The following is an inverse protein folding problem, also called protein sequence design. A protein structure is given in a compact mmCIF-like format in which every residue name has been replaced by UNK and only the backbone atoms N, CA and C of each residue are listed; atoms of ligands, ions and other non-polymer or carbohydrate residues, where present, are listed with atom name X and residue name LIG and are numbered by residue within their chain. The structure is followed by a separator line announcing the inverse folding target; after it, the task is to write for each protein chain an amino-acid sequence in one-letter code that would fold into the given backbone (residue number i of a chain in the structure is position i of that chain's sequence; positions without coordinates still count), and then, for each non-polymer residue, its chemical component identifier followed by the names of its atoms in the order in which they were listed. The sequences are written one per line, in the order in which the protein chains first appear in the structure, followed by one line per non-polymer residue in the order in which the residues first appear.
data_IF_310318645582
#
_entry.id   IF_310318645582
#
_cell.length_a   1.000
_cell.length_b   1.000
_cell.length_c   1.000
_cell.angle_alpha   90.00
_cell.angle_beta   90.00
_cell.angle_gamma   90.00
#
_symmetry.space_group_name_H-M   'P 1'
#
loop_
_entity.id
_entity.type
_entity.pdbx_description
1 polymer ?
#
# COMPACT_ATOMS: atom_id res chain seq x y z
N UNK A 1 -15.71 29.85 -0.48
CA UNK A 1 -15.66 28.06 0.11
C UNK A 1 -14.78 27.94 -1.00
N UNK A 2 -14.11 28.19 -0.44
CA UNK A 2 -12.64 27.00 -1.93
C UNK A 2 -11.83 26.19 -1.23
N UNK A 3 -11.62 26.07 0.19
CA UNK A 3 -10.44 24.93 1.05
C UNK A 3 -11.26 23.58 0.87
N UNK A 4 -12.24 23.24 0.33
CA UNK A 4 -12.86 21.93 0.38
C UNK A 4 -12.11 21.23 -0.79
N UNK A 5 -11.88 21.93 -2.05
CA UNK A 5 -11.43 21.60 -3.07
C UNK A 5 -9.84 21.16 -3.21
N UNK A 6 -8.77 21.71 -2.63
CA UNK A 6 -7.38 21.83 -2.35
C UNK A 6 -7.54 20.29 -1.66
N UNK A 7 -7.72 20.48 -0.46
CA UNK A 7 -7.90 18.96 0.72
C UNK A 7 -8.25 18.00 0.16
N UNK A 8 -9.15 17.52 -1.24
CA UNK A 8 -9.15 16.63 -1.54
C UNK A 8 -8.17 16.39 -2.45
N UNK A 9 -7.62 17.08 -3.42
CA UNK A 9 -6.36 17.32 -4.22
C UNK A 9 -4.87 16.69 -3.91
N UNK A 10 -5.11 17.81 -2.64
CA UNK A 10 -3.70 16.93 -2.00
C UNK A 10 -4.00 15.64 -1.33
N UNK A 11 -5.22 15.14 -1.06
CA UNK A 11 -5.11 13.72 -0.33
C UNK A 11 -4.62 12.58 -1.61
N UNK A 12 -5.09 12.89 -2.93
CA UNK A 12 -4.97 12.08 -4.27
C UNK A 12 -3.20 10.73 -3.72
N UNK A 13 -2.27 11.92 -3.20
CA UNK A 13 -1.22 11.32 -3.52
C UNK A 13 -0.91 10.51 -2.20
N UNK A 14 -1.35 11.16 -0.85
CA UNK A 14 -1.93 10.02 0.24
C UNK A 14 -2.58 9.00 -0.63
N UNK A 15 -3.71 8.59 -0.94
CA UNK A 15 -4.47 7.98 -1.27
C UNK A 15 -3.81 7.00 -2.06
N UNK A 16 -2.46 7.40 -2.84
CA UNK A 16 -1.77 6.27 -3.75
C UNK A 16 -0.79 5.57 -2.83
N UNK A 17 0.00 6.51 -2.22
CA UNK A 17 0.57 6.37 -0.84
C UNK A 17 -0.25 4.98 -0.02
N UNK A 18 -0.82 5.25 0.90
CA UNK A 18 -1.97 4.50 1.07
C UNK A 18 -1.97 3.31 0.53
N UNK A 19 -2.44 2.90 -0.33
CA UNK A 19 -3.03 2.09 -1.33
C UNK A 19 -1.39 1.09 -1.60
N UNK A 20 -0.81 2.14 -2.04
CA UNK A 20 0.55 1.02 -2.26
C UNK A 20 1.40 0.27 -0.98
N UNK A 21 1.11 1.08 -0.36
CA UNK A 21 1.30 0.48 1.27
C UNK A 21 2.64 0.93 1.45
N UNK A 22 3.42 2.44 0.93
CA UNK A 22 4.61 3.12 0.88
C UNK A 22 4.52 4.14 2.15
N UNK A 23 3.06 4.55 2.26
CA UNK A 23 2.55 5.80 3.07
C UNK A 23 3.10 5.04 4.91
N UNK A 24 3.14 5.84 5.26
CA UNK A 24 3.63 6.38 7.10
C UNK A 24 2.87 6.12 7.88
N UNK A 25 2.19 5.71 8.79
CA UNK A 25 0.88 5.77 9.90
C UNK A 25 0.42 7.02 10.18
N UNK A 26 1.10 7.94 9.98
CA UNK A 26 0.06 9.51 10.46
C UNK A 26 -0.40 9.62 8.80
N UNK A 27 0.14 9.42 7.37
CA UNK A 27 -0.64 9.70 6.23
C UNK A 27 -1.95 8.31 6.45
N UNK A 28 -2.29 7.31 6.87
CA UNK A 28 -3.14 6.81 6.98
C UNK A 28 -4.48 7.17 7.71
N UNK A 29 -4.11 7.81 8.80
CA UNK A 29 -5.16 8.43 9.85
C UNK A 29 -5.40 9.93 9.14
N UNK A 30 -4.66 10.85 8.68
CA UNK A 30 -4.80 11.77 7.32
C UNK A 30 -6.13 11.13 6.60
N UNK A 31 -5.97 10.33 5.77
CA UNK A 31 -6.90 10.29 4.72
C UNK A 31 -7.96 9.15 5.31
N UNK A 32 -8.16 9.11 6.65
CA UNK A 32 -9.06 7.90 7.05
C UNK A 32 -10.40 9.19 8.13
N UNK A 33 -9.45 9.95 8.47
CA UNK A 33 -10.22 11.48 8.90
C UNK A 33 -10.76 11.95 7.80
N UNK A 34 -10.08 11.95 6.58
CA UNK A 34 -10.86 13.07 5.57
C UNK A 34 -11.88 12.17 5.05
N UNK A 35 -11.91 11.11 4.50
CA UNK A 35 -13.03 9.53 4.32
C UNK A 35 -14.03 10.11 4.67
N UNK A 36 -13.95 9.48 5.96
CA UNK A 36 -15.07 9.41 7.57
C UNK A 36 -15.85 10.59 6.87
N UNK A 37 -15.70 12.40 6.47
CA UNK A 37 -16.15 13.43 6.37
C UNK A 37 -16.54 13.58 5.32
N UNK A 38 -15.98 13.23 3.70
CA UNK A 38 -15.98 13.58 2.51
C UNK A 38 -16.82 12.23 1.84
N UNK A 39 -18.08 12.13 1.53
CA UNK A 39 -18.44 11.16 0.71
C UNK A 39 -17.74 10.90 -0.62
N UNK A 40 -17.26 12.03 -1.25
CA UNK A 40 -16.70 11.74 -2.71
C UNK A 40 -15.47 10.94 -2.87
N UNK A 41 -14.64 11.24 -1.59
CA UNK A 41 -13.39 11.39 -1.61
C UNK A 41 -13.33 9.37 -1.02
N UNK A 42 -14.30 8.66 -0.06
CA UNK A 42 -14.84 7.43 0.40
C UNK A 42 -15.15 6.66 -1.37
N UNK A 43 -15.97 7.45 -2.51
CA UNK A 43 -16.23 6.92 -3.54
C UNK A 43 -15.49 6.41 -4.18
N UNK A 44 -14.10 7.54 -4.47
CA UNK A 44 -13.08 7.33 -5.11
C UNK A 44 -11.97 6.29 -4.53
N UNK A 45 -11.79 6.52 -3.40
CA UNK A 45 -11.10 5.31 -2.49
C UNK A 45 -11.35 3.73 -2.65
N UNK A 46 -12.79 3.49 -2.54
CA UNK A 46 -13.96 2.24 -3.03
C UNK A 46 -13.21 1.76 -4.61
N UNK A 47 -13.30 3.16 -5.42
CA UNK A 47 -13.03 2.73 -6.76
C UNK A 47 -11.53 2.02 -6.94
N UNK A 48 -10.82 2.95 -6.68
CA UNK A 48 -9.36 2.93 -6.16
C UNK A 48 -8.78 1.00 -6.07
N UNK A 49 -9.79 0.81 -5.03
CA UNK A 49 -9.18 -0.88 -3.92
C UNK A 49 -10.12 -1.49 -4.91
N UNK A 50 -11.50 -1.39 -5.72
CA UNK A 50 -11.46 -2.64 -6.86
C UNK A 50 -10.91 -2.34 -7.75
N UNK A 51 -10.30 -1.57 -8.29
CA UNK A 51 -9.52 -1.82 -9.63
C UNK A 51 -8.06 -2.24 -9.30
N UNK A 52 -7.76 -2.18 -8.17
CA UNK A 52 -6.46 -2.95 -7.62
C UNK A 52 -6.67 -4.23 -7.10
N UNK A 53 -7.66 -5.20 -7.06
CA UNK A 53 -8.35 -5.89 -6.36
C UNK A 53 -8.15 -6.44 -7.87
N UNK A 54 -9.04 -5.72 -8.88
CA UNK A 54 -9.03 -6.87 -10.17
C UNK A 54 -7.91 -6.75 -10.80
N UNK A 55 -6.70 -5.73 -10.86
CA UNK A 55 -5.15 -6.18 -11.30
C UNK A 55 -4.49 -7.27 -10.89
N UNK A 56 -5.01 -7.48 -9.51
CA UNK A 56 -4.21 -8.49 -8.56
C UNK A 56 -4.69 -9.76 -9.16
N UNK A 57 -5.79 -10.00 -9.25
CA UNK A 57 -6.84 -11.30 -9.72
C UNK A 57 -6.45 -11.73 -11.03
N UNK A 58 -6.07 -10.39 -12.33
CA UNK A 58 -5.97 -10.86 -13.31
C UNK A 58 -4.27 -10.59 -13.70
N UNK A 59 -3.53 -10.22 -12.95
CA UNK A 59 -1.90 -10.02 -13.29
C UNK A 59 -1.03 -10.42 -12.05
N UNK A 60 -1.67 -11.20 -11.30
CA UNK A 60 -0.84 -12.20 -10.37
C UNK A 60 -0.29 -13.53 -11.45
N UNK A 61 0.99 -13.75 -11.51
CA UNK A 61 1.67 -14.71 -11.98
C UNK A 61 2.71 -14.54 -10.86
N UNK A 62 2.54 -16.21 -10.22
CA UNK A 62 3.83 -16.66 -9.11
C UNK A 62 4.88 -16.38 -9.50
N UNK A 63 5.54 -15.71 -8.51
CA UNK A 63 7.19 -16.09 -8.50
C UNK A 63 7.53 -17.25 -9.45
N UNK A 64 8.47 -17.43 -10.16
CA UNK A 64 9.54 -18.88 -10.53
C UNK A 64 10.16 -19.11 -9.42
N UNK A 65 9.78 -20.68 -9.26
CA UNK A 65 10.67 -21.36 -8.18
C UNK A 65 11.67 -21.34 -7.76
N UNK A 66 12.63 -20.82 -8.82
CA UNK A 66 13.77 -21.18 -8.40
C UNK A 66 13.90 -19.70 -7.52
N UNK A 67 13.15 -18.59 -8.27
CA UNK A 67 13.51 -17.36 -7.95
C UNK A 67 12.98 -17.36 -5.87
N UNK A 68 12.27 -17.98 -5.69
CA UNK A 68 11.67 -18.18 -4.43
C UNK A 68 12.85 -18.89 -3.57
N UNK A 69 13.04 -20.06 -3.94
CA UNK A 69 14.35 -20.50 -3.35
C UNK A 69 15.61 -20.22 -3.30
N UNK A 70 15.98 -19.27 -3.98
CA UNK A 70 16.88 -18.52 -3.85
C UNK A 70 16.68 -17.61 -2.37
N UNK A 71 15.90 -17.00 -2.75
CA UNK A 71 14.99 -15.69 -1.85
C UNK A 71 15.43 -16.56 -0.25
N UNK A 72 14.68 -17.57 0.25
CA UNK A 72 14.47 -18.64 1.29
C UNK A 72 15.64 -18.69 1.98
N UNK A 73 16.19 -19.28 0.80
CA UNK A 73 17.88 -19.66 1.26
C UNK A 73 18.64 -18.05 1.71
N UNK A 74 18.57 -17.58 0.75
CA UNK A 74 19.55 -16.19 1.23
C UNK A 74 18.80 -15.22 3.03
N UNK A 75 17.79 -15.69 3.16
CA UNK A 75 16.96 -15.10 4.47
C UNK A 75 17.39 -16.14 5.55
N UNK A 76 17.47 -17.09 5.09
CA UNK A 76 17.59 -18.21 6.45
C UNK A 76 19.02 -18.00 6.59
N UNK A 77 20.00 -17.52 5.84
CA UNK A 77 21.58 -17.80 5.89
C UNK A 77 21.57 -16.27 6.34
N UNK A 78 20.98 -15.32 6.14
CA UNK A 78 21.40 -14.53 7.29
C UNK A 78 20.56 -14.54 8.45
N UNK A 79 19.61 -14.81 8.92
CA UNK A 79 19.13 -15.08 10.45
C UNK A 79 20.46 -15.71 11.09
N UNK A 80 21.16 -17.35 10.52
CA UNK A 80 21.85 -17.81 11.41
C UNK A 80 22.92 -17.11 11.32
N UNK A 81 23.51 -16.00 10.47
CA UNK A 81 24.87 -15.44 10.63
C UNK A 81 24.20 -14.44 12.13
N UNK A 82 23.02 -13.63 11.49
CA UNK A 82 22.72 -12.65 12.69
C UNK A 82 22.73 -13.37 14.28
N UNK A 83 22.45 -14.46 14.40
CA UNK A 83 22.06 -15.26 15.32
C UNK A 83 23.68 -15.84 16.38
N UNK A 84 24.84 -15.57 15.21
CA UNK A 84 26.00 -16.55 16.23
C UNK A 84 27.16 -15.40 16.18
N UNK A 85 26.60 -13.96 15.87
CA UNK A 85 27.14 -12.70 16.51
C UNK A 85 26.17 -11.89 17.73
N UNK A 86 25.34 -12.47 18.22
CA UNK A 86 24.62 -12.14 19.71
C UNK A 86 25.15 -12.48 20.39
#
# INVERSE_FOLDING_TARGET
MTGHKNKCEELLDVLYEYVDGDGGCEAREELQRHVDECPQCLQALGLEQQVRQLLRSCCSQPAPSELRARITTQLRVRYEIRRYEG
#
